data_IF_497896644327
#
_entry.id   IF_497896644327
#
_cell.length_a   1.000
_cell.length_b   1.000
_cell.length_c   1.000
_cell.angle_alpha   90.00
_cell.angle_beta   90.00
_cell.angle_gamma   90.00
#
_symmetry.space_group_name_H-M   'P 1'
#
loop_
_entity.id
_entity.type
_entity.pdbx_description
1 polymer ?
#
# COMPACT_ATOMS: atom_id res chain seq x y z
N UNK A 1 5.01 35.28 46.51
CA UNK A 1 5.20 34.22 46.89
C UNK A 1 4.37 32.58 46.29
N UNK A 2 3.06 33.12 45.70
CA UNK A 2 2.26 32.13 45.23
C UNK A 2 2.67 31.33 44.30
N UNK A 3 3.36 31.88 42.88
CA UNK A 3 3.27 30.99 41.93
C UNK A 3 4.87 29.85 42.31
N UNK A 4 5.09 30.03 43.51
CA UNK A 4 6.35 28.90 43.50
C UNK A 4 5.93 27.46 44.76
N UNK A 5 4.52 27.56 45.21
CA UNK A 5 4.12 26.25 45.89
C UNK A 5 2.93 25.82 44.51
N UNK A 6 2.78 26.15 43.09
CA UNK A 6 1.96 25.83 42.43
C UNK A 6 2.80 24.81 41.52
N UNK A 7 4.21 25.58 41.34
CA UNK A 7 5.04 24.38 40.93
C UNK A 7 5.49 22.84 41.53
N UNK A 8 5.30 23.38 42.99
CA UNK A 8 6.22 22.44 43.50
C UNK A 8 4.72 21.30 43.89
N UNK A 9 3.47 21.32 44.09
CA UNK A 9 2.45 20.87 44.04
C UNK A 9 2.05 19.83 42.42
N UNK A 10 2.84 20.65 41.49
CA UNK A 10 2.72 19.79 39.77
C UNK A 10 3.44 18.69 39.72
N UNK A 11 4.73 18.95 40.35
CA UNK A 11 5.71 18.27 40.30
C UNK A 11 5.25 16.75 41.75
N UNK A 12 4.76 16.98 42.80
CA UNK A 12 4.70 16.63 43.94
C UNK A 12 3.74 15.11 43.66
N UNK A 13 2.58 15.82 42.75
CA UNK A 13 1.26 14.83 41.72
C UNK A 13 1.84 13.96 41.12
N UNK A 14 2.63 14.57 40.28
CA UNK A 14 3.15 14.04 39.03
C UNK A 14 4.32 12.78 39.40
N UNK A 15 5.13 13.20 40.49
CA UNK A 15 5.59 11.70 41.27
C UNK A 15 4.68 10.71 41.73
N UNK A 16 3.27 11.41 42.83
CA UNK A 16 3.04 10.57 42.87
C UNK A 16 1.90 9.31 42.01
N UNK A 17 1.54 9.88 40.80
CA UNK A 17 0.99 9.25 39.69
C UNK A 17 2.21 8.61 39.52
N UNK A 18 3.21 8.88 38.97
CA UNK A 18 4.14 7.60 38.83
C UNK A 18 4.17 6.79 39.98
N UNK A 19 4.51 6.59 41.22
CA UNK A 19 4.78 5.80 42.09
C UNK A 19 3.33 4.77 41.90
N UNK A 20 2.02 5.48 41.99
CA UNK A 20 0.63 4.61 41.55
C UNK A 20 0.95 3.56 40.79
N UNK A 21 1.31 3.94 39.56
CA UNK A 21 1.23 3.18 38.47
C UNK A 21 2.53 1.96 38.44
N UNK A 22 3.46 2.38 38.95
CA UNK A 22 4.61 1.60 39.23
C UNK A 22 4.09 0.30 40.42
N UNK A 23 3.28 0.80 41.41
CA UNK A 23 2.57 -0.11 42.55
C UNK A 23 1.39 -0.83 41.56
N UNK A 24 0.74 -0.50 40.52
CA UNK A 24 -0.04 -1.27 39.96
C UNK A 24 0.77 -2.31 39.11
N UNK A 25 1.47 -2.21 38.23
CA UNK A 25 2.44 -2.92 37.74
C UNK A 25 3.01 -4.34 39.11
N UNK A 26 3.84 -4.06 39.67
CA UNK A 26 4.09 -4.73 40.62
C UNK A 26 2.79 -5.36 41.21
N UNK A 27 1.65 -5.32 41.42
CA UNK A 27 0.50 -5.74 41.60
C UNK A 27 0.56 -7.22 40.44
N UNK A 28 0.25 -6.49 39.39
CA UNK A 28 0.01 -7.39 38.11
C UNK A 28 1.36 -8.37 38.16
N UNK A 29 2.51 -8.55 38.27
CA UNK A 29 3.77 -9.05 38.47
C UNK A 29 3.61 -9.88 39.58
N UNK A 30 2.90 -9.82 40.62
CA UNK A 30 2.84 -10.77 42.11
C UNK A 30 1.58 -11.87 41.08
N UNK A 31 0.49 -11.05 40.78
CA UNK A 31 -0.92 -11.64 40.57
C UNK A 31 -0.54 -12.71 39.65
N UNK A 32 0.21 -12.62 38.29
CA UNK A 32 0.99 -13.46 37.34
C UNK A 32 1.80 -14.24 38.01
N UNK A 33 2.69 -14.23 38.78
CA UNK A 33 3.86 -15.06 39.89
C UNK A 33 2.81 -15.94 40.39
N UNK A 34 1.67 -16.03 40.94
CA UNK A 34 1.15 -16.71 42.11
C UNK A 34 0.22 -17.29 40.73
N UNK A 35 -0.58 -17.23 39.97
CA UNK A 35 -1.09 -18.13 39.25
C UNK A 35 -0.17 -18.70 38.46
N UNK A 36 1.01 -18.67 37.82
CA UNK A 36 1.91 -19.26 37.48
C UNK A 36 2.28 -20.43 38.47
N UNK A 37 2.39 -20.48 39.58
CA UNK A 37 2.56 -21.19 40.91
C UNK A 37 1.46 -21.92 41.11
N UNK A 38 0.46 -21.98 40.79
CA UNK A 38 -1.00 -22.71 41.13
C UNK A 38 -1.35 -23.52 40.22
N UNK A 39 -1.08 -23.38 38.90
CA UNK A 39 -1.25 -24.71 37.45
C UNK A 39 -0.44 -25.22 37.77
N UNK A 40 0.81 -25.22 38.67
CA UNK A 40 1.94 -26.36 38.39
C UNK A 40 1.16 -27.87 39.50
N UNK A 41 0.41 -27.33 40.20
CA UNK A 41 -0.26 -29.02 41.02
C UNK A 41 -1.53 -29.23 40.40
N UNK A 42 -1.75 -30.13 39.37
CA UNK A 42 -2.74 -31.06 39.11
C UNK A 42 -2.46 -31.88 38.01
N UNK A 43 -1.55 -32.69 37.75
CA UNK A 43 -1.63 -33.68 36.60
C UNK A 43 -1.80 -35.36 38.04
N UNK A 44 -2.95 -35.35 37.37
CA UNK A 44 -3.12 -36.97 38.10
C UNK A 44 -4.67 -36.86 38.18
N UNK A 45 -5.95 -37.15 37.65
CA UNK A 45 -6.42 -38.80 37.37
C UNK A 45 -7.35 -38.65 36.56
N UNK A 46 -7.66 -39.91 35.61
CA UNK A 46 -8.45 -40.34 34.92
C UNK A 46 -9.96 -40.42 35.99
N UNK A 47 -11.21 -40.61 35.35
CA UNK A 47 -12.33 -41.26 35.32
C UNK A 47 -13.82 -40.87 34.32
N UNK A 48 -14.12 -41.17 33.46
CA UNK A 48 -15.26 -41.16 32.91
C UNK A 48 -16.41 -41.40 33.65
N UNK A 49 -17.54 -41.00 32.88
CA UNK A 49 -19.06 -41.20 32.89
C UNK A 49 -19.96 -40.80 31.75
N UNK A 50 -20.66 -41.83 31.06
CA UNK A 50 -21.73 -41.58 30.35
C UNK A 50 -22.72 -41.06 30.72
N UNK A 51 -23.74 -40.21 30.02
CA UNK A 51 -25.03 -39.78 30.18
C UNK A 51 -25.28 -38.71 28.79
N UNK A 52 -26.01 -39.65 28.15
CA UNK A 52 -26.88 -39.57 27.14
C UNK A 52 -28.38 -38.72 27.13
N UNK A 53 -29.13 -37.67 26.74
CA UNK A 53 -30.24 -37.79 26.78
C UNK A 53 -30.39 -36.52 25.92
N UNK A 54 -31.08 -37.19 24.57
CA UNK A 54 -32.13 -36.50 23.99
C UNK A 54 -33.12 -34.70 24.40
N UNK A 55 -33.55 -34.19 23.29
CA UNK A 55 -34.09 -34.09 21.81
C UNK A 55 -34.76 -32.79 21.69
N UNK A 56 -34.73 -32.03 20.06
CA UNK A 56 -35.60 -31.22 19.85
C UNK A 56 -34.80 -29.54 20.23
N UNK A 57 -34.79 -28.82 19.04
CA UNK A 57 -35.21 -29.29 17.79
C UNK A 57 -36.07 -27.73 17.25
N UNK A 58 -35.55 -26.57 16.57
CA UNK A 58 -35.56 -26.26 15.20
C UNK A 58 -34.44 -25.10 14.92
N UNK A 59 -34.76 -25.35 13.09
CA UNK A 59 -33.42 -24.35 12.91
C UNK A 59 -33.23 -22.61 12.63
N UNK A 60 -32.48 -22.05 12.15
CA UNK A 60 -32.76 -20.57 11.40
C UNK A 60 -32.66 -20.89 10.35
N UNK A 61 -32.98 -19.98 9.34
CA UNK A 61 -33.00 -20.36 7.95
C UNK A 61 -31.74 -19.54 7.37
N UNK A 62 -30.78 -19.95 6.39
CA UNK A 62 -29.92 -19.74 5.87
C UNK A 62 -30.49 -19.06 4.23
N UNK A 63 -29.75 -17.76 3.96
CA UNK A 63 -30.21 -17.55 2.70
C UNK A 63 -29.52 -18.09 1.29
N UNK A 64 -30.16 -18.70 0.76
CA UNK A 64 -29.08 -18.52 -0.64
C UNK A 64 -28.52 -18.23 -1.64
N UNK A 65 -28.04 -18.07 -2.01
CA UNK A 65 -26.97 -17.13 -3.24
C UNK A 65 -27.30 -18.05 -4.44
N UNK A 66 -28.11 -17.28 -5.82
CA UNK A 66 -27.87 -18.34 -6.72
C UNK A 66 -26.80 -18.55 -7.74
N UNK A 67 -26.71 -19.75 -8.14
CA UNK A 67 -25.67 -20.25 -8.92
C UNK A 67 -25.45 -19.53 -10.30
N UNK A 68 -23.84 -19.36 -10.86
CA UNK A 68 -23.52 -18.56 -11.81
C UNK A 68 -23.66 -19.89 -13.15
N UNK A 69 -23.98 -20.00 -14.28
CA UNK A 69 -23.75 -20.75 -15.39
C UNK A 69 -22.61 -21.25 -15.70
N UNK A 70 -22.04 -22.36 -16.21
CA UNK A 70 -20.68 -23.14 -16.48
C UNK A 70 -21.30 -23.11 -17.99
N UNK A 71 -19.91 -22.19 -18.65
CA UNK A 71 -20.14 -22.87 -20.85
C UNK A 71 -18.63 -23.52 -20.25
N UNK A 72 -19.01 -24.98 -21.28
CA UNK A 72 -18.13 -25.25 -21.54
C UNK A 72 -17.89 -25.29 -23.08
N UNK A 73 -16.52 -24.86 -23.89
CA UNK A 73 -16.31 -24.97 -25.31
C UNK A 73 -16.45 -26.30 -26.29
N UNK A 74 -17.69 -26.02 -27.23
CA UNK A 74 -17.70 -27.17 -28.41
C UNK A 74 -16.48 -27.08 -29.28
N UNK A 75 -15.71 -28.09 -29.54
CA UNK A 75 -14.87 -28.48 -30.64
C UNK A 75 -15.68 -28.95 -32.19
N UNK A 76 -14.98 -28.66 -33.24
CA UNK A 76 -15.79 -28.69 -34.42
C UNK A 76 -15.70 -30.00 -35.33
N UNK A 77 -16.37 -29.95 -36.24
CA UNK A 77 -16.51 -31.01 -36.55
C UNK A 77 -15.74 -30.91 -38.49
N UNK A 78 -15.42 -31.57 -39.22
CA UNK A 78 -14.95 -32.13 -40.16
C UNK A 78 -15.98 -32.62 -41.12
N UNK A 79 -15.90 -32.16 -42.58
CA UNK A 79 -15.39 -32.83 -43.97
C UNK A 79 -15.49 -32.50 -45.31
N UNK A 80 -14.57 -32.18 -46.06
CA UNK A 80 -14.53 -32.47 -46.98
C UNK A 80 -15.57 -32.18 -48.47
N UNK A 81 -15.69 -31.65 -49.34
CA UNK A 81 -14.57 -31.31 -50.68
C UNK A 81 -15.31 -31.43 -52.32
N UNK A 82 -14.30 -30.74 -52.92
CA UNK A 82 -15.06 -30.87 -54.42
C UNK A 82 -14.15 -29.79 -55.63
N UNK A 83 -13.36 -30.67 -56.12
CA UNK A 83 -12.63 -30.22 -57.06
C UNK A 83 -13.23 -30.01 -58.54
N UNK A 84 -11.80 -29.76 -59.53
CA UNK A 84 -12.23 -29.14 -60.71
C UNK A 84 -12.11 -27.88 -61.16
N UNK A 85 -10.96 -27.27 -62.12
CA UNK A 85 -10.52 -27.75 -62.84
C UNK A 85 -8.94 -27.00 -63.21
N UNK A 86 -8.43 -27.10 -63.76
CA UNK A 86 -6.67 -26.58 -64.14
C UNK A 86 -6.85 -25.31 -65.53
N UNK A 87 -5.89 -24.68 -65.80
CA UNK A 87 -5.16 -24.15 -66.86
C UNK A 87 -4.07 -23.44 -66.47
N UNK A 88 -3.08 -23.20 -67.48
CA UNK A 88 -1.65 -23.58 -67.53
C UNK A 88 -0.96 -22.35 -67.34
N UNK A 89 0.35 -22.47 -66.54
CA UNK A 89 1.77 -22.01 -66.81
C UNK A 89 1.92 -20.60 -67.61
N UNK A 90 2.85 -19.35 -66.71
CA UNK A 90 3.87 -19.19 -66.98
C UNK A 90 4.91 -18.63 -66.36
N UNK A 91 6.30 -18.95 -66.02
CA UNK A 91 7.33 -18.48 -64.96
C UNK A 91 7.88 -17.42 -65.29
N UNK A 92 8.18 -15.98 -64.22
CA UNK A 92 9.46 -15.78 -63.96
C UNK A 92 9.02 -15.19 -62.28
N UNK A 93 10.37 -14.85 -61.77
CA UNK A 93 10.19 -14.31 -60.42
C UNK A 93 10.69 -12.94 -59.96
N UNK A 94 9.48 -12.39 -59.49
CA UNK A 94 9.53 -11.11 -58.89
C UNK A 94 9.46 -11.42 -57.54
N UNK A 95 10.66 -11.42 -56.05
CA UNK A 95 10.86 -11.63 -54.91
C UNK A 95 9.92 -9.68 -54.15
N UNK A 96 8.91 -10.10 -53.42
CA UNK A 96 8.94 -9.35 -52.14
C UNK A 96 8.27 -10.04 -51.37
N UNK A 97 9.09 -10.62 -50.39
CA UNK A 97 8.67 -11.03 -49.34
C UNK A 97 7.95 -10.04 -48.26
N UNK A 98 6.54 -10.83 -47.96
CA UNK A 98 6.04 -9.31 -47.35
C UNK A 98 6.57 -9.56 -46.13
N UNK A 99 6.66 -8.03 -45.66
CA UNK A 99 7.63 -7.20 -44.33
C UNK A 99 6.46 -8.01 -43.34
N UNK A 100 6.58 -8.94 -42.73
CA UNK A 100 6.11 -8.94 -41.11
C UNK A 100 5.94 -7.40 -40.99
N UNK A 101 4.32 -6.92 -40.34
CA UNK A 101 4.10 -5.74 -40.12
C UNK A 101 5.42 -6.03 -38.78
N UNK A 102 5.68 -4.65 -38.71
CA UNK A 102 6.48 -4.85 -37.19
C UNK A 102 5.09 -4.18 -36.09
N UNK A 103 5.12 -5.26 -35.08
CA UNK A 103 4.56 -4.86 -34.01
C UNK A 103 5.27 -3.61 -33.81
N UNK A 104 4.70 -2.49 -32.92
CA UNK A 104 5.72 -1.63 -32.29
C UNK A 104 6.29 -2.04 -31.23
N UNK A 105 7.52 -1.86 -31.18
CA UNK A 105 8.77 -2.37 -30.40
C UNK A 105 8.59 -0.89 -29.78
N UNK A 106 8.13 -1.64 -28.29
CA UNK A 106 8.09 -0.49 -27.36
C UNK A 106 9.43 0.10 -26.96
N UNK A 107 10.38 0.82 -27.77
CA UNK A 107 11.48 1.44 -27.41
C UNK A 107 11.53 2.47 -26.73
N UNK A 108 10.44 2.60 -25.66
CA UNK A 108 10.60 4.05 -24.71
C UNK A 108 10.44 3.06 -23.28
N UNK A 109 11.10 3.55 -22.51
CA UNK A 109 10.90 2.82 -20.98
C UNK A 109 9.30 3.21 -20.56
N UNK A 110 9.09 1.71 -19.48
CA UNK A 110 7.76 1.94 -18.76
C UNK A 110 7.91 2.55 -17.54
N UNK A 111 7.22 3.74 -17.57
CA UNK A 111 7.16 4.92 -15.85
C UNK A 111 6.21 4.38 -15.24
N UNK A 112 6.39 3.93 -13.87
CA UNK A 112 5.79 3.71 -12.68
C UNK A 112 6.11 5.30 -11.82
N UNK A 113 4.74 5.52 -11.21
CA UNK A 113 5.59 6.68 -10.63
C UNK A 113 4.64 6.42 -9.16
N UNK A 114 5.50 6.81 -8.53
CA UNK A 114 4.76 6.54 -6.34
C UNK A 114 4.90 7.92 -6.07
N UNK A 115 3.55 7.85 -5.27
CA UNK A 115 3.22 9.08 -3.73
C UNK A 115 3.14 8.11 -2.38
N UNK A 116 2.99 9.13 -1.43
CA UNK A 116 3.15 8.83 -0.12
C UNK A 116 1.41 8.79 0.24
N UNK A 117 1.74 9.19 1.97
CA UNK A 117 -0.09 8.77 2.41
C UNK A 117 -0.89 10.43 1.44
N UNK A 118 -2.02 9.44 1.50
CA UNK A 118 -3.16 10.51 0.84
C UNK A 118 -4.25 10.84 2.15
N UNK A 119 -5.01 11.41 2.26
CA UNK A 119 -5.91 11.05 3.37
C UNK A 119 -7.36 12.45 2.57
N UNK A 120 -8.11 11.32 2.30
CA UNK A 120 -9.49 12.17 1.92
C UNK A 120 -11.05 12.07 2.80
N UNK A 121 -10.98 12.33 4.19
CA UNK A 121 -11.15 12.65 5.62
C UNK A 121 -12.63 13.15 5.33
N UNK A 122 -13.52 13.24 5.20
CA UNK A 122 -14.51 14.28 4.72
C UNK A 122 -14.07 15.56 5.66
N UNK A 123 -14.27 15.66 7.45
CA UNK A 123 -13.21 16.70 7.66
C UNK A 123 -12.15 17.37 7.83
N UNK A 124 -11.14 16.62 7.05
CA UNK A 124 -10.00 17.11 6.43
C UNK A 124 -9.80 18.20 5.89
N UNK A 125 -8.59 19.05 6.31
CA UNK A 125 -8.31 20.44 5.50
C UNK A 125 -8.26 19.92 3.94
N UNK A 126 -7.33 18.89 3.69
CA UNK A 126 -7.16 18.54 2.32
C UNK A 126 -8.74 18.58 1.77
N UNK A 127 -9.67 17.58 1.64
CA UNK A 127 -10.91 17.82 1.11
C UNK A 127 -11.63 19.20 1.29
N UNK A 128 -11.89 20.04 2.55
CA UNK A 128 -12.23 21.31 2.55
C UNK A 128 -11.40 22.37 1.78
N UNK A 129 -10.36 22.26 1.10
CA UNK A 129 -9.67 23.19 -0.02
C UNK A 129 -10.25 22.28 -1.24
N UNK A 130 -10.09 21.69 -1.31
CA UNK A 130 -10.61 20.77 -2.97
C UNK A 130 -12.20 21.13 -3.21
N UNK A 131 -13.39 21.41 -2.00
CA UNK A 131 -14.71 21.97 -2.14
C UNK A 131 -14.61 23.49 -2.14
N UNK A 132 -13.67 23.79 -1.59
CA UNK A 132 -13.79 25.61 -1.57
C UNK A 132 -13.46 26.48 -3.00
N UNK A 133 -11.70 25.44 -3.11
CA UNK A 133 -10.77 26.14 -4.52
C UNK A 133 -12.19 25.94 -6.12
N UNK A 134 -12.74 24.36 -5.84
CA UNK A 134 -14.12 24.24 -6.81
C UNK A 134 -13.17 24.18 -8.10
N UNK A 135 -11.81 23.58 -7.90
CA UNK A 135 -10.98 23.69 -9.58
C UNK A 135 -10.70 22.18 -9.70
N UNK A 136 -11.27 21.48 -9.21
CA UNK A 136 -10.39 19.76 -8.95
C UNK A 136 -9.58 19.90 -8.28
N UNK A 137 -8.16 18.27 -8.97
CA UNK A 137 -7.81 17.95 -8.03
C UNK A 137 -6.52 19.60 -8.71
N UNK A 138 -6.17 19.84 -9.12
CA UNK A 138 -6.03 21.72 -9.84
C UNK A 138 -5.85 22.33 -8.85
N UNK A 139 -7.37 22.49 -7.97
CA UNK A 139 -7.49 23.09 -6.95
C UNK A 139 -5.97 23.00 -5.66
N UNK A 140 -5.59 21.75 -5.39
CA UNK A 140 -5.19 21.21 -4.34
C UNK A 140 -3.42 20.68 -4.75
N UNK A 141 -3.42 20.03 -6.13
CA UNK A 141 -2.17 19.64 -6.37
C UNK A 141 -1.70 20.76 -7.77
N UNK A 142 -0.25 21.13 -8.04
CA UNK A 142 0.65 21.81 -9.17
C UNK A 142 -0.10 20.99 -10.36
N UNK A 143 0.00 21.65 -11.58
CA UNK A 143 -0.45 21.05 -12.69
C UNK A 143 0.98 20.40 -13.20
N UNK A 144 1.95 20.60 -12.79
CA UNK A 144 3.07 19.81 -13.73
C UNK A 144 3.50 18.70 -12.19
N UNK A 145 2.92 18.33 -11.53
CA UNK A 145 2.39 17.17 -10.81
C UNK A 145 1.61 16.11 -11.36
N UNK A 146 0.14 17.04 -10.89
CA UNK A 146 -0.65 16.25 -12.24
C UNK A 146 -0.36 16.08 -13.17
N UNK A 147 0.31 16.21 -14.38
CA UNK A 147 0.81 16.26 -15.38
C UNK A 147 1.76 15.18 -15.60
N UNK A 148 2.87 14.85 -14.50
CA UNK A 148 3.61 13.73 -13.99
C UNK A 148 3.15 12.45 -14.04
N UNK A 149 1.81 12.56 -13.20
CA UNK A 149 1.63 11.57 -12.27
C UNK A 149 0.19 10.85 -13.82
N UNK A 150 0.08 11.55 -14.26
CA UNK A 150 -0.87 10.60 -15.66
C UNK A 150 -0.09 10.66 -17.11
N UNK A 151 1.11 11.13 -16.58
CA UNK A 151 1.71 10.57 -17.97
C UNK A 151 2.59 9.83 -17.67
N UNK A 152 2.77 8.97 -16.22
CA UNK A 152 3.01 7.94 -15.67
C UNK A 152 2.19 6.20 -16.69
N UNK A 153 3.06 5.57 -17.09
CA UNK A 153 2.32 4.34 -17.55
C UNK A 153 0.75 3.43 -15.98
N UNK A 154 1.67 3.65 -15.42
CA UNK A 154 1.30 3.36 -13.78
C UNK A 154 1.57 4.02 -12.08
N UNK A 155 0.90 5.15 -11.99
CA UNK A 155 0.72 5.44 -10.80
C UNK A 155 -0.19 5.36 -9.57
N UNK A 156 0.47 4.74 -8.28
CA UNK A 156 0.31 4.56 -7.17
C UNK A 156 0.45 5.58 -6.13
N UNK A 157 -0.28 5.04 -4.72
CA UNK A 157 -0.20 6.21 -3.97
C UNK A 157 -1.01 4.89 -2.40
N UNK A 158 -0.77 5.56 -1.18
CA UNK A 158 -1.26 4.70 -0.30
C UNK A 158 -2.49 5.54 -0.08
N UNK A 159 -3.73 4.92 0.05
CA UNK A 159 -5.00 5.49 0.47
C UNK A 159 -5.41 5.19 2.17
N UNK A 160 -4.99 5.93 2.88
CA UNK A 160 -4.58 5.79 4.05
C UNK A 160 -6.01 6.88 4.95
N UNK A 161 -7.13 6.07 4.67
CA UNK A 161 -8.72 6.42 4.60
C UNK A 161 -9.46 5.12 4.47
N UNK A 162 -10.53 5.46 4.61
CA UNK A 162 -11.82 4.18 4.49
C UNK A 162 -12.37 5.08 3.50
N UNK A 163 -13.47 4.55 2.18
CA UNK A 163 -14.39 5.02 1.39
C UNK A 163 -16.12 4.27 2.11
N UNK A 164 -16.61 5.18 2.69
CA UNK A 164 -17.84 4.80 3.43
C UNK A 164 -18.51 5.75 3.96
N UNK A 165 -20.02 5.56 4.16
CA UNK A 165 -21.30 6.46 4.77
C UNK A 165 -21.36 5.65 6.21
N UNK A 166 -21.25 4.40 6.58
CA UNK A 166 -22.05 3.44 7.52
C UNK A 166 -20.07 3.16 8.33
N UNK A 167 -20.53 2.04 9.00
CA UNK A 167 -19.47 1.61 9.78
C UNK A 167 -19.57 2.24 11.14
N UNK A 168 -18.68 1.86 12.30
CA UNK A 168 -18.69 2.68 13.32
C UNK A 168 -17.44 2.82 13.76
N UNK A 169 -17.20 3.96 13.91
CA UNK A 169 -15.80 4.65 14.37
C UNK A 169 -15.02 3.90 15.65
N UNK A 170 -13.76 3.72 15.55
CA UNK A 170 -12.96 2.85 16.75
C UNK A 170 -12.54 4.04 17.91
N UNK A 171 -13.52 4.87 18.21
CA UNK A 171 -13.47 5.36 18.93
C UNK A 171 -11.89 5.58 19.73
N UNK A 172 -11.52 4.26 20.23
CA UNK A 172 -10.02 4.58 20.78
C UNK A 172 -9.45 5.02 20.09
N UNK A 173 -9.27 5.03 19.00
CA UNK A 173 -7.94 5.37 18.13
C UNK A 173 -8.37 7.11 18.20
N UNK A 174 -6.97 7.77 18.24
CA UNK A 174 -6.45 9.36 18.37
C UNK A 174 -6.71 10.01 16.92
N UNK A 175 -7.02 9.33 15.45
CA UNK A 175 -7.34 9.58 14.37
C UNK A 175 -8.22 8.51 13.72
N UNK A 176 -9.57 9.25 13.31
CA UNK A 176 -10.45 8.00 12.62
C UNK A 176 -10.24 8.49 11.20
N UNK A 177 -10.15 8.24 9.76
CA UNK A 177 -10.40 8.93 8.91
C UNK A 177 -11.38 7.95 7.51
N UNK A 178 -12.10 8.85 7.20
CA UNK A 178 -13.50 8.69 6.19
C UNK A 178 -13.82 9.42 5.32
N UNK A 179 -13.86 9.18 4.10
CA UNK A 179 -14.14 9.78 3.04
C UNK A 179 -15.09 9.53 2.57
N UNK A 180 -16.03 10.04 2.31
CA UNK A 180 -17.41 9.67 1.56
C UNK A 180 -17.19 8.94 -0.11
N UNK A 181 -17.35 7.84 -0.08
CA UNK A 181 -17.64 7.22 -1.78
C UNK A 181 -17.22 7.99 -2.51
N UNK A 182 -18.13 8.99 -2.66
CA UNK A 182 -17.97 10.10 -3.72
C UNK A 182 -16.39 10.63 -4.29
N UNK A 183 -15.66 10.51 -3.27
CA UNK A 183 -14.39 10.95 -3.29
C UNK A 183 -14.01 10.50 -3.67
N UNK A 184 -13.72 9.40 -4.32
CA UNK A 184 -13.07 8.77 -5.50
C UNK A 184 -12.70 9.33 -6.47
N UNK A 185 -13.42 10.14 -6.84
CA UNK A 185 -13.14 10.76 -8.52
C UNK A 185 -12.05 11.69 -8.08
N UNK A 186 -11.60 12.18 -6.49
CA UNK A 186 -10.23 12.63 -6.31
C UNK A 186 -9.24 12.13 -7.09
N UNK A 187 -9.53 10.55 -6.80
CA UNK A 187 -8.33 9.52 -7.14
C UNK A 187 -8.02 9.17 -8.39
N UNK A 188 -9.12 9.42 -9.33
CA UNK A 188 -9.21 9.20 -10.27
C UNK A 188 -8.77 11.19 -11.20
N UNK A 189 -8.94 11.68 -10.67
CA UNK A 189 -8.21 13.58 -10.99
C UNK A 189 -7.10 13.61 -10.84
N UNK A 190 -6.08 12.71 -9.89
CA UNK A 190 -5.04 12.16 -9.85
C UNK A 190 -4.56 11.62 -10.84
N UNK A 191 -5.09 10.66 -11.63
CA UNK A 191 -4.67 9.59 -12.49
C UNK A 191 -4.42 8.28 -12.11
N UNK A 192 -5.09 8.26 -10.64
CA UNK A 192 -4.31 7.16 -9.35
C UNK A 192 -5.17 5.71 -10.15
N UNK A 193 -4.17 4.44 -10.38
CA UNK A 193 -4.34 2.89 -10.99
C UNK A 193 -4.47 2.56 -9.99
N UNK A 194 -3.40 2.24 -9.00
CA UNK A 194 -3.42 1.02 -7.42
C UNK A 194 -3.24 2.04 -6.44
N UNK A 195 -3.34 1.42 -5.18
CA UNK A 195 -3.65 1.75 -3.71
C UNK A 195 -3.36 0.47 -3.07
N UNK A 196 -2.27 1.57 -2.36
CA UNK A 196 -1.98 0.85 -0.31
C UNK A 196 -3.25 0.60 -0.01
N UNK A 197 -4.07 -0.48 0.80
CA UNK A 197 -4.89 -0.62 1.26
C UNK A 197 -4.00 -0.97 3.04
N UNK A 198 -2.92 -1.65 2.66
CA UNK A 198 -2.57 -2.48 3.75
C UNK A 198 -1.82 -0.82 4.96
N UNK A 199 -2.62 -0.22 5.68
CA UNK A 199 -2.08 0.89 6.71
C UNK A 199 -3.02 0.82 7.68
N UNK A 200 -2.40 2.06 8.76
CA UNK A 200 -3.41 1.23 10.39
C UNK A 200 -4.58 2.24 10.13
N UNK A 201 -4.82 2.56 9.39
CA UNK A 201 -6.26 3.40 8.79
C UNK A 201 -7.58 2.96 8.07
N UNK A 202 -7.38 1.50 7.52
CA UNK A 202 -7.97 0.70 6.58
C UNK A 202 -9.69 0.33 7.37
N UNK A 203 -9.66 0.20 8.44
CA UNK A 203 -10.36 -0.03 9.65
C UNK A 203 -11.13 0.73 10.30
N UNK A 204 -10.84 1.71 10.33
CA UNK A 204 -11.36 3.17 11.29
C UNK A 204 -12.71 2.94 11.65
N UNK A 205 -13.60 2.32 10.58
CA UNK A 205 -14.87 2.48 10.72
C UNK A 205 -15.20 0.90 10.55
N UNK A 206 -14.26 0.50 10.80
CA UNK A 206 -14.90 -0.91 10.77
C UNK A 206 -14.71 -2.07 9.88
N UNK A 207 -15.01 -3.12 9.42
CA UNK A 207 -15.24 -4.17 8.96
C UNK A 207 -16.15 -3.60 7.72
N UNK A 208 -17.26 -2.79 7.94
CA UNK A 208 -18.61 -2.53 6.50
C UNK A 208 -17.62 -1.60 5.91
N UNK A 209 -16.78 -0.60 6.56
CA UNK A 209 -16.39 0.61 6.23
C UNK A 209 -15.29 -0.13 4.99
N UNK A 210 -14.45 -0.85 5.39
CA UNK A 210 -13.92 -1.97 4.19
C UNK A 210 -13.83 -2.97 3.66
N UNK A 211 -15.56 -3.05 3.71
CA UNK A 211 -15.92 -4.09 2.19
C UNK A 211 -16.29 -2.37 1.26
N UNK A 212 -16.94 -1.57 2.40
CA UNK A 212 -17.73 -0.38 1.56
C UNK A 212 -16.07 0.03 0.80
N UNK A 213 -14.97 0.31 1.02
CA UNK A 213 -14.33 0.67 -0.06
C UNK A 213 -13.32 -0.28 -0.50
N UNK A 214 -13.51 -1.48 -0.63
CA UNK A 214 -13.40 -2.13 -1.77
C UNK A 214 -14.06 -2.05 -2.97
N UNK A 215 -15.46 -2.09 -2.60
CA UNK A 215 -16.71 -1.87 -3.77
C UNK A 215 -16.30 -0.58 -4.24
N UNK A 216 -15.83 0.76 -3.73
CA UNK A 216 -15.91 1.94 -3.90
C UNK A 216 -14.51 1.97 -4.81
N UNK A 217 -13.41 1.20 -4.62
CA UNK A 217 -12.30 1.29 -5.76
C UNK A 217 -12.65 0.45 -6.94
N UNK A 218 -13.48 -0.75 -6.91
CA UNK A 218 -13.24 -1.76 -8.15
C UNK A 218 -15.00 -1.00 -8.75
N UNK A 219 -15.56 0.02 -8.50
CA UNK A 219 -16.56 0.51 -9.21
C UNK A 219 -15.85 1.73 -10.26
N UNK A 220 -14.73 1.78 -9.52
CA UNK A 220 -14.07 3.11 -10.04
C UNK A 220 -13.03 3.19 -10.87
N UNK A 221 -12.85 1.42 -10.69
CA UNK A 221 -11.91 0.94 -11.83
C UNK A 221 -10.17 0.96 -11.27
N UNK A 222 -10.32 1.50 -9.94
CA UNK A 222 -9.21 1.54 -8.94
C UNK A 222 -8.37 0.36 -8.57
N UNK A 223 -7.52 -0.40 -8.72
CA UNK A 223 -6.61 -1.68 -8.13
C UNK A 223 -5.99 -1.42 -7.14
N UNK A 224 -6.38 -2.48 -5.91
CA UNK A 224 -6.28 -2.36 -4.48
C UNK A 224 -4.94 -3.61 -4.02
N UNK A 225 -4.13 -3.23 -2.82
CA UNK A 225 -3.39 -4.22 -2.54
C UNK A 225 -3.24 -4.30 -0.90
N UNK A 226 -2.85 -5.40 -0.67
CA UNK A 226 -2.42 -5.16 1.48
C UNK A 226 -3.80 -5.51 2.23
N UNK A 227 -5.21 -5.21 1.65
CA UNK A 227 -6.23 -5.82 1.95
C UNK A 227 -7.43 -6.72 1.31
N UNK A 228 -8.36 -7.43 1.71
CA UNK A 228 -9.50 -8.45 1.34
C UNK A 228 -10.11 -8.50 1.95
N UNK A 229 -10.98 -9.29 1.26
CA UNK A 229 -12.25 -10.15 2.18
C UNK A 229 -11.94 -11.30 2.95
N UNK A 230 -10.88 -11.50 2.75
CA UNK A 230 -9.71 -12.71 3.78
C UNK A 230 -8.17 -12.62 2.92
N UNK A 231 -7.86 -13.19 3.52
CA UNK A 231 -6.73 -13.08 3.51
C UNK A 231 -5.83 -13.72 2.25
N UNK A 232 -5.96 -14.61 1.42
CA UNK A 232 -5.81 -14.65 -0.49
C UNK A 232 -6.07 -13.51 -0.87
N UNK A 233 -6.90 -13.05 -0.70
CA UNK A 233 -7.29 -11.78 -1.04
C UNK A 233 -6.34 -10.88 -0.69
N UNK A 234 -6.16 -10.63 0.20
CA UNK A 234 -5.24 -9.71 1.07
C UNK A 234 -3.65 -9.90 0.30
N UNK A 235 -3.49 -11.07 0.32
CA UNK A 235 -2.22 -11.08 -0.07
C UNK A 235 -1.58 -11.69 -1.55
N UNK A 236 -2.67 -11.11 -2.04
CA UNK A 236 -2.49 -11.82 -3.52
C UNK A 236 -1.59 -10.28 -4.07
N UNK A 237 -0.98 -10.72 -4.87
CA UNK A 237 -0.51 -9.45 -6.32
C UNK A 237 -1.12 -8.80 -7.23
N UNK A 238 -1.09 -7.65 -7.43
CA UNK A 238 -2.06 -7.14 -8.76
C UNK A 238 -0.65 -7.20 -9.89
N UNK A 239 -1.29 -7.24 -11.18
CA UNK A 239 -0.59 -7.69 -11.82
C UNK A 239 -0.96 -6.62 -13.40
N UNK A 240 0.44 -5.87 -14.04
CA UNK A 240 0.33 -5.08 -14.92
C UNK A 240 0.82 -5.88 -15.99
N UNK A 241 0.48 -5.89 -17.27
CA UNK A 241 1.39 -6.29 -18.14
C UNK A 241 1.23 -4.83 -19.26
N UNK A 242 2.57 -4.09 -19.63
CA UNK A 242 2.59 -3.43 -20.45
C UNK A 242 3.64 -3.32 -21.38
N UNK A 243 3.28 -3.60 -22.80
CA UNK A 243 4.07 -4.48 -23.74
C UNK A 243 4.23 -6.14 -23.64
N UNK A 244 5.46 -6.36 -23.29
CA UNK A 244 5.69 -7.79 -23.17
C UNK A 244 6.41 -7.61 -21.79
N UNK A 245 6.53 -6.69 -20.88
CA UNK A 245 6.58 -6.63 -19.19
C UNK A 245 5.83 -6.64 -18.31
N UNK A 246 5.89 -7.79 -17.65
CA UNK A 246 4.92 -8.04 -16.47
C UNK A 246 5.09 -7.41 -15.23
N UNK A 247 4.36 -6.45 -14.38
CA UNK A 247 4.93 -5.49 -13.26
C UNK A 247 3.96 -6.05 -12.12
N UNK A 248 4.29 -6.41 -11.22
CA UNK A 248 3.32 -7.04 -9.80
C UNK A 248 3.74 -6.44 -8.50
N UNK A 249 2.66 -6.29 -8.05
CA UNK A 249 2.56 -5.34 -6.76
C UNK A 249 2.71 -5.63 -5.62
N UNK A 250 2.95 -5.47 -4.74
CA UNK A 250 2.15 -6.37 -2.90
C UNK A 250 2.56 -5.34 -2.23
N UNK A 251 1.31 -5.04 -1.51
CA UNK A 251 1.95 -4.52 -0.23
C UNK A 251 1.15 -4.96 1.02
N UNK A 252 1.85 -4.50 1.80
CA UNK A 252 2.07 -4.83 3.80
C UNK A 252 2.20 -3.79 4.62
N UNK A 253 1.85 -4.03 6.10
CA UNK A 253 1.95 -3.00 7.03
C UNK A 253 2.45 -3.47 8.55
N UNK A 254 3.20 -2.83 8.64
CA UNK A 254 3.93 -3.14 9.94
C UNK A 254 3.27 -2.04 11.15
N UNK A 255 1.86 -1.58 10.83
CA UNK A 255 1.37 -0.46 11.85
C UNK A 255 0.35 -0.94 11.57
N UNK A 256 -0.49 -1.78 12.60
CA UNK A 256 -1.43 -2.45 12.95
C UNK A 256 -2.13 -2.75 13.85
N UNK A 257 -3.13 -1.79 14.06
CA UNK A 257 -3.69 -1.36 15.47
C UNK A 257 -4.05 -2.42 16.36
N UNK A 258 -5.11 -3.13 15.93
CA UNK A 258 -5.59 -4.45 16.62
C UNK A 258 -5.19 -5.44 15.95
N UNK A 259 -5.27 -7.11 16.64
CA UNK A 259 -4.94 -8.49 16.01
C UNK A 259 -6.09 -8.66 15.36
N UNK A 260 -7.07 -8.16 15.67
CA UNK A 260 -8.98 -8.63 14.30
C UNK A 260 -8.90 -7.96 12.99
N UNK A 261 -7.87 -6.90 12.82
CA UNK A 261 -7.46 -6.12 11.75
C UNK A 261 -6.55 -7.02 10.54
N UNK A 262 -5.76 -7.68 10.88
CA UNK A 262 -5.25 -8.96 10.17
C UNK A 262 -6.47 -9.69 9.46
N UNK A 263 -7.01 -10.14 8.20
CA UNK A 263 -7.25 -10.88 7.23
C UNK A 263 -6.58 -12.30 8.11
N UNK A 264 -8.20 -13.00 7.48
CA UNK A 264 -7.83 -14.39 7.94
C UNK A 264 -8.81 -15.29 6.59
N UNK A 265 -8.48 -16.84 6.76
CA UNK A 265 -9.54 -16.86 5.34
C UNK A 265 -11.23 -16.60 5.31
N UNK A 266 -11.55 -16.29 6.76
CA UNK A 266 -13.15 -16.14 6.44
C UNK A 266 -13.10 -14.78 7.26
N UNK A 267 -12.62 -13.50 7.70
CA UNK A 267 -12.38 -12.79 8.06
C UNK A 267 -11.68 -11.80 7.02
N UNK A 268 -11.95 -10.19 6.69
CA UNK A 268 -11.92 -9.45 6.16
C UNK A 268 -10.87 -8.62 6.43
N UNK A 269 -9.61 -8.17 6.27
CA UNK A 269 -8.72 -7.27 6.74
C UNK A 269 -7.65 -7.21 5.72
N UNK A 270 -6.67 -6.68 6.71
CA UNK A 270 -4.89 -6.24 6.02
C UNK A 270 -3.83 -7.80 6.01
N UNK A 271 -3.38 -7.69 4.90
CA UNK A 271 -1.68 -8.16 5.24
C UNK A 271 -0.77 -7.34 6.49
N UNK A 272 -0.05 -8.23 7.19
CA UNK A 272 0.79 -7.20 8.21
C UNK A 272 2.21 -7.80 7.92
N UNK A 273 3.16 -7.44 7.85
CA UNK A 273 4.42 -7.52 8.25
C UNK A 273 5.18 -7.94 9.15
N UNK A 274 4.78 -7.62 10.40
CA UNK A 274 5.75 -7.75 12.17
C UNK A 274 6.19 -9.14 11.50
N UNK A 275 5.66 -10.28 11.13
CA UNK A 275 6.52 -11.65 10.94
C UNK A 275 6.19 -11.32 9.10
N UNK A 276 7.32 -11.30 8.68
CA UNK A 276 7.41 -10.95 7.10
C UNK A 276 7.45 -12.16 6.44
N UNK A 277 7.14 -13.76 7.26
CA UNK A 277 7.14 -14.82 5.95
C UNK A 277 5.93 -14.84 5.46
N UNK A 278 4.61 -14.44 5.79
CA UNK A 278 3.59 -14.49 4.63
C UNK A 278 3.96 -13.44 3.64
N UNK A 279 4.15 -11.89 4.00
CA UNK A 279 4.41 -10.96 2.90
C UNK A 279 5.73 -11.78 2.02
N UNK A 280 6.47 -12.28 2.72
CA UNK A 280 7.70 -12.81 1.96
C UNK A 280 7.15 -13.87 0.33
N UNK A 281 6.26 -14.68 1.31
CA UNK A 281 5.89 -15.29 0.10
C UNK A 281 4.72 -14.92 -0.90
N UNK A 282 3.86 -13.80 -0.40
CA UNK A 282 3.61 -12.97 -1.45
C UNK A 282 4.53 -12.27 -2.84
N UNK A 283 5.77 -11.70 -1.99
CA UNK A 283 6.89 -11.24 -3.26
C UNK A 283 7.25 -12.19 -4.30
N UNK A 284 7.50 -13.78 -3.52
CA UNK A 284 8.09 -14.69 -4.58
C UNK A 284 6.64 -15.60 -5.63
N UNK A 285 5.98 -15.33 -4.89
CA UNK A 285 4.58 -15.49 -5.91
C UNK A 285 4.65 -14.69 -7.06
N UNK A 286 4.54 -13.44 -6.57
CA UNK A 286 4.51 -11.99 -7.72
C UNK A 286 6.05 -12.00 -8.31
N UNK A 287 7.48 -12.16 -7.68
CA UNK A 287 8.28 -12.50 -8.80
C UNK A 287 8.15 -14.02 -9.63
N UNK A 288 7.51 -15.49 -9.58
CA UNK A 288 7.08 -16.33 -9.78
C UNK A 288 6.26 -15.91 -11.19
N UNK A 289 5.76 -14.96 -11.32
CA UNK A 289 4.60 -14.29 -12.73
C UNK A 289 4.83 -13.42 -12.76
N UNK A 290 5.92 -12.35 -12.56
CA UNK A 290 6.38 -10.95 -13.37
C UNK A 290 7.48 -11.08 -13.65
N UNK A 291 8.24 -9.51 -14.02
CA UNK A 291 9.57 -9.62 -14.88
C UNK A 291 9.58 -8.54 -14.05
N UNK A 292 8.85 -7.45 -13.22
CA UNK A 292 9.24 -6.63 -12.26
C UNK A 292 8.15 -6.99 -11.02
N UNK A 293 9.16 -6.17 -9.83
CA UNK A 293 8.08 -6.57 -8.51
C UNK A 293 8.25 -5.74 -7.27
N UNK A 294 7.32 -4.81 -7.33
CA UNK A 294 6.96 -3.33 -6.35
C UNK A 294 6.11 -4.22 -5.16
N UNK A 295 7.09 -3.19 -4.05
CA UNK A 295 6.88 -3.85 -2.55
C UNK A 295 6.58 -2.46 -1.89
N UNK A 296 5.28 -1.97 -1.96
CA UNK A 296 4.79 -1.12 -1.04
C UNK A 296 4.35 -0.99 0.24
N UNK A 297 5.12 -0.34 1.06
CA UNK A 297 5.01 -1.54 2.39
C UNK A 297 5.14 0.28 3.81
N UNK A 298 4.36 -0.11 4.86
CA UNK A 298 3.25 1.08 5.67
C UNK A 298 4.55 0.38 7.18
N UNK A 299 5.06 1.03 7.38
CA UNK A 299 6.32 0.68 8.50
C UNK A 299 6.75 2.25 9.38
N UNK A 300 7.77 2.14 10.33
CA UNK A 300 8.64 2.81 10.73
C UNK A 300 8.23 3.92 12.27
N UNK A 301 8.57 4.76 11.92
CA UNK A 301 8.21 5.52 13.27
C UNK A 301 7.84 6.95 12.78
N UNK A 302 6.73 7.53 12.95
CA UNK A 302 5.76 8.87 12.97
C UNK A 302 6.91 9.67 12.92
N UNK A 303 7.17 10.83 12.58
CA UNK A 303 8.10 11.75 12.20
C UNK A 303 9.66 11.85 12.31
N UNK A 304 10.04 10.08 12.12
CA UNK A 304 11.68 10.42 11.91
C UNK A 304 11.53 10.28 10.85
N UNK A 305 12.89 11.00 10.46
CA UNK A 305 13.69 10.82 9.05
C UNK A 305 14.62 9.66 8.99
N UNK A 306 15.29 9.39 9.91
CA UNK A 306 15.92 7.91 9.82
C UNK A 306 15.37 6.74 10.04
N UNK A 307 15.38 5.91 8.80
CA UNK A 307 14.82 4.89 8.91
C UNK A 307 15.60 3.52 10.14
N UNK A 308 14.56 3.30 10.89
CA UNK A 308 14.53 2.27 12.29
C UNK A 308 15.45 1.28 11.75
N UNK A 309 16.18 0.37 12.61
CA UNK A 309 16.91 -1.05 12.14
C UNK A 309 15.72 -1.79 11.10
N UNK A 310 14.64 -2.47 11.74
CA UNK A 310 14.16 -3.69 11.16
C UNK A 310 13.47 -3.00 9.89
N UNK A 311 13.44 -1.85 9.52
CA UNK A 311 12.88 -1.03 8.43
C UNK A 311 13.89 -1.84 7.38
N UNK A 312 14.81 -1.46 7.57
CA UNK A 312 16.29 -2.18 6.56
C UNK A 312 16.20 -3.49 6.64
N UNK A 313 16.30 -3.98 7.58
CA UNK A 313 16.20 -5.62 7.72
C UNK A 313 15.05 -5.99 6.69
N UNK A 314 13.87 -5.60 6.82
CA UNK A 314 13.29 -5.74 6.16
C UNK A 314 12.73 -5.77 4.71
N UNK A 315 13.67 -4.26 4.59
CA UNK A 315 13.65 -4.13 3.21
C UNK A 315 14.47 -4.90 2.21
N UNK A 316 15.96 -5.12 2.50
CA UNK A 316 16.40 -5.69 2.22
C UNK A 316 16.28 -7.99 2.21
N UNK A 317 15.54 -8.15 3.25
CA UNK A 317 14.95 -9.50 3.37
C UNK A 317 13.94 -9.22 2.06
N UNK A 318 13.11 -8.24 1.95
CA UNK A 318 12.08 -8.15 0.56
C UNK A 318 12.81 -8.33 -0.90
N UNK A 319 13.66 -7.75 -0.95
CA UNK A 319 14.48 -7.45 -2.11
C UNK A 319 15.11 -9.24 -2.30
N UNK A 320 15.89 -9.35 -1.22
CA UNK A 320 16.77 -10.61 -1.89
C UNK A 320 15.42 -12.10 -1.69
N UNK A 321 13.97 -11.56 -1.40
CA UNK A 321 12.98 -12.60 -1.84
C UNK A 321 12.33 -12.22 -3.60
N UNK A 322 12.72 -11.23 -4.20
CA UNK A 322 12.23 -10.98 -5.31
C UNK A 322 11.39 -9.79 -5.65
N UNK A 323 11.71 -8.81 -4.90
CA UNK A 323 11.55 -7.88 -4.72
C UNK A 323 12.62 -6.41 -5.76
N UNK A 324 12.04 -5.79 -6.89
CA UNK A 324 12.81 -4.96 -7.67
C UNK A 324 12.81 -3.83 -6.79
N UNK A 325 12.19 -3.27 -6.47
CA UNK A 325 11.44 -1.97 -5.58
C UNK A 325 11.13 -1.65 -4.11
N UNK A 326 11.27 -1.11 -3.37
CA UNK A 326 10.78 -0.98 -2.09
C UNK A 326 10.12 0.35 -1.76
N UNK A 327 9.00 0.61 -1.97
CA UNK A 327 8.41 2.03 -1.49
C UNK A 327 7.69 2.10 -0.59
N UNK A 328 8.15 2.68 0.40
CA UNK A 328 7.49 3.28 1.59
C UNK A 328 7.01 3.99 2.30
N UNK A 329 5.83 4.25 3.06
CA UNK A 329 4.82 5.04 3.83
C UNK A 329 5.13 5.08 5.24
N UNK A 330 3.62 5.76 5.82
CA UNK A 330 3.34 5.99 6.95
C UNK A 330 4.16 6.86 8.20
N UNK A 331 6.09 6.89 7.64
CA UNK A 331 6.85 8.15 9.03
C UNK A 331 5.87 9.51 8.59
N UNK A 332 5.08 9.94 7.59
CA UNK A 332 4.73 11.05 7.39
C UNK A 332 5.78 12.43 7.22
N UNK A 333 6.65 11.77 6.88
CA UNK A 333 7.98 12.62 6.27
C UNK A 333 8.91 11.69 5.50
N UNK A 334 9.76 12.13 4.71
CA UNK A 334 10.54 11.84 3.61
C UNK A 334 11.29 11.01 4.84
N UNK A 335 11.64 9.81 4.42
CA UNK A 335 13.06 8.70 4.53
C UNK A 335 14.09 8.72 3.58
N UNK A 336 15.19 8.59 3.96
CA UNK A 336 16.21 8.34 2.74
C UNK A 336 15.78 6.82 1.73
N UNK A 337 16.58 7.23 0.82
CA UNK A 337 17.10 6.26 -0.55
C UNK A 337 18.20 5.35 -0.17
N UNK A 338 18.04 4.27 -0.35
CA UNK A 338 18.94 3.27 0.12
C UNK A 338 18.86 2.18 -1.66
N UNK A 339 20.05 1.99 -2.56
CA UNK A 339 20.42 0.82 -3.10
C UNK A 339 21.11 -0.26 -2.27
N UNK A 340 20.24 -1.65 -2.50
CA UNK A 340 20.49 -2.48 -1.93
C UNK A 340 20.57 -3.83 -3.42
N UNK A 341 21.43 -4.73 -3.57
CA UNK A 341 22.01 -5.42 -5.25
C UNK A 341 21.69 -4.64 -6.54
N UNK A 342 21.47 -3.58 -6.36
CA UNK A 342 21.27 -2.46 -7.59
C UNK A 342 20.04 -2.52 -7.86
N UNK A 343 18.66 -2.54 -6.49
CA UNK A 343 17.60 -2.21 -6.61
C UNK A 343 17.16 -1.37 -5.19
N UNK A 344 16.67 -0.28 -5.60
CA UNK A 344 15.73 0.67 -5.00
C UNK A 344 14.97 0.66 -3.14
N UNK A 345 15.41 1.16 -2.25
CA UNK A 345 14.24 0.98 -1.17
C UNK A 345 14.61 2.49 -0.95
N UNK A 346 13.34 2.96 -1.22
CA UNK A 346 12.63 4.03 -0.75
C UNK A 346 11.86 4.20 0.44
N UNK A 347 12.56 4.64 1.87
CA UNK A 347 11.68 3.93 2.82
C UNK A 347 10.63 4.67 3.50
N UNK A 348 10.64 5.91 2.95
CA UNK A 348 9.31 7.14 3.20
C UNK A 348 9.26 7.66 2.17
N UNK A 349 7.91 7.92 1.55
CA UNK A 349 7.52 9.19 0.15
C UNK A 349 7.06 10.35 0.99
N UNK A 350 6.67 9.82 2.57
CA UNK A 350 6.01 10.83 2.74
C UNK A 350 4.20 11.54 2.95
N UNK A 351 4.10 12.63 3.55
CA UNK A 351 2.34 13.23 2.86
C UNK A 351 2.50 13.07 1.49
N UNK A 352 1.70 12.75 0.50
CA UNK A 352 1.56 13.62 -0.45
C UNK A 352 0.62 14.76 -0.68
N UNK A 353 -0.77 14.33 0.15
CA UNK A 353 -2.38 15.16 0.11
C UNK A 353 -2.33 14.60 1.37
N UNK A 354 -2.49 15.45 2.60
CA UNK A 354 -3.11 14.55 4.12
C UNK A 354 -3.17 15.58 5.31
N UNK A 355 -2.19 16.64 5.21
CA UNK A 355 -2.59 17.79 6.10
C UNK A 355 -2.34 19.51 5.73
N UNK A 356 -2.32 19.87 6.56
CA UNK A 356 -1.73 21.75 6.41
C UNK A 356 -0.33 22.14 6.60
N UNK A 357 0.72 20.96 7.31
CA UNK A 357 1.54 21.07 7.44
C UNK A 357 2.61 21.66 6.47
N UNK A 358 3.53 22.55 6.43
CA UNK A 358 4.66 22.66 5.13
C UNK A 358 5.78 21.62 5.86
N UNK A 359 5.87 20.49 4.40
CA UNK A 359 6.21 19.41 4.51
C UNK A 359 7.40 19.12 3.38
N UNK A 360 8.33 18.55 3.08
CA UNK A 360 8.94 18.29 1.79
C UNK A 360 8.38 16.40 1.60
N UNK A 361 7.46 16.12 0.73
CA UNK A 361 7.61 15.29 0.10
C UNK A 361 7.92 14.97 -1.31
N UNK A 362 7.70 13.37 -1.67
CA UNK A 362 8.21 13.30 -2.65
C UNK A 362 7.53 12.66 -4.06
N UNK A 363 7.87 12.73 -5.59
CA UNK A 363 6.95 11.99 -6.64
C UNK A 363 8.15 10.86 -7.06
N UNK A 364 8.21 9.59 -6.54
CA UNK A 364 8.85 8.57 -7.27
C UNK A 364 9.00 8.24 -8.06
N UNK A 365 9.84 8.28 -9.03
CA UNK A 365 9.54 7.63 -10.48
C UNK A 365 10.67 6.60 -11.08
N UNK A 366 10.16 5.36 -11.50
CA UNK A 366 10.97 4.44 -11.69
C UNK A 366 11.17 4.49 -12.81
N UNK A 367 11.71 4.34 -14.18
CA UNK A 367 11.67 4.17 -15.76
C UNK A 367 12.46 2.89 -15.72
N UNK A 368 11.68 1.76 -16.45
CA UNK A 368 11.88 0.50 -16.90
C UNK A 368 12.57 0.41 -18.25
N UNK A 369 13.77 0.48 -18.01
CA UNK A 369 14.26 0.61 -19.93
C UNK A 369 13.95 -1.02 -20.72
N UNK A 370 14.22 -0.46 -21.74
CA UNK A 370 14.22 -1.88 -22.83
C UNK A 370 15.15 -2.42 -22.63
N UNK A 371 16.35 -1.63 -21.82
CA UNK A 371 17.63 -3.06 -22.03
C UNK A 371 17.82 -3.45 -20.56
N UNK A 372 16.89 -3.61 -19.72
CA UNK A 372 16.25 -3.49 -18.73
C UNK A 372 17.25 -3.18 -17.48
N UNK A 373 17.92 -2.35 -17.56
CA UNK A 373 17.85 -1.16 -16.29
C UNK A 373 16.71 -0.50 -16.15
N UNK A 374 17.27 0.51 -14.94
CA UNK A 374 15.95 1.11 -14.06
C UNK A 374 16.04 2.20 -14.01
N UNK A 375 15.97 2.89 -14.22
CA UNK A 375 16.34 4.42 -13.39
C UNK A 375 15.53 4.81 -12.91
N UNK A 376 16.24 5.96 -11.66
CA UNK A 376 15.56 6.06 -10.44
C UNK A 376 15.09 7.61 -10.28
N UNK A 377 14.12 8.85 -10.01
CA UNK A 377 14.12 9.68 -10.28
C UNK A 377 13.13 10.51 -9.16
N UNK A 378 13.75 11.06 -7.82
CA UNK A 378 12.41 11.28 -6.95
C UNK A 378 12.41 13.14 -7.52
N UNK A 379 11.25 13.15 -7.98
CA UNK A 379 10.95 14.76 -8.33
C UNK A 379 10.99 15.51 -6.69
N UNK A 380 11.47 16.59 -6.25
CA UNK A 380 11.32 17.46 -5.23
C UNK A 380 9.52 18.28 -4.88
N UNK A 381 9.05 17.56 -3.94
CA UNK A 381 8.09 17.86 -3.54
C UNK A 381 7.57 18.89 -2.42
N UNK A 382 6.85 19.61 -2.49
CA UNK A 382 6.67 20.70 -0.93
C UNK A 382 4.84 20.35 -0.51
N UNK A 383 4.43 20.22 0.40
CA UNK A 383 3.22 20.20 0.86
C UNK A 383 3.09 21.88 1.54
N UNK A 384 2.25 23.00 1.37
CA UNK A 384 2.08 24.03 2.36
C UNK A 384 0.90 24.34 2.12
N UNK A 385 0.18 24.30 3.43
CA UNK A 385 -1.24 25.43 3.82
C UNK A 385 -2.25 24.12 2.76
N UNK A 386 -2.17 23.03 2.35
CA UNK A 386 -3.23 21.94 1.66
C UNK A 386 -2.82 21.96 0.52
N UNK A 387 -1.68 22.45 0.23
CA UNK A 387 -1.29 22.56 -1.92
C UNK A 387 0.09 21.80 -1.56
N UNK A 388 -0.31 20.83 -2.55
CA UNK A 388 1.40 19.93 -3.17
C UNK A 388 1.68 20.44 -4.25
N UNK A 389 2.75 20.77 -4.14
CA UNK A 389 3.32 21.56 -5.51
C UNK A 389 5.21 21.02 -5.53
N UNK A 390 5.31 20.77 -7.09
CA UNK A 390 6.67 20.52 -7.74
C UNK A 390 7.37 21.88 -7.04
N UNK A 391 8.90 21.37 -6.65
CA UNK A 391 9.39 22.60 -6.03
C UNK A 391 10.22 22.83 -7.66
N UNK A 392 10.32 23.98 -8.08
CA UNK A 392 10.93 24.46 -9.49
C UNK A 392 12.09 25.34 -9.10
N UNK A 393 11.87 26.57 -8.27
CA UNK A 393 13.23 27.20 -7.85
C UNK A 393 14.37 26.30 -7.91
N UNK A 394 15.63 27.03 -8.25
CA UNK A 394 16.69 26.32 -8.42
C UNK A 394 17.63 26.04 -6.88
N UNK A 395 17.62 27.10 -6.39
CA UNK A 395 18.00 27.28 -4.95
C UNK A 395 17.38 26.24 -3.83
N UNK A 396 15.84 26.16 -3.74
CA UNK A 396 15.00 25.38 -3.55
C UNK A 396 15.17 24.26 -3.80
N UNK A 397 15.43 23.19 -4.84
CA UNK A 397 15.68 22.09 -5.50
C UNK A 397 17.16 21.91 -4.91
N UNK A 398 18.40 22.36 -4.99
CA UNK A 398 19.30 21.78 -4.38
C UNK A 398 19.34 21.54 -2.35
N UNK A 399 18.13 22.86 -2.03
CA UNK A 399 18.35 22.46 -1.13
C UNK A 399 18.35 20.92 -0.32
N UNK A 400 16.49 21.08 -1.28
CA UNK A 400 15.55 19.78 -1.25
C UNK A 400 17.04 18.69 -1.48
N UNK A 401 17.59 18.35 -2.16
CA UNK A 401 18.23 17.40 -2.38
C UNK A 401 19.25 17.21 -1.95
N UNK A 402 20.31 18.28 -1.26
CA UNK A 402 20.86 18.13 -0.10
C UNK A 402 20.36 17.44 1.07
N UNK A 403 19.54 18.09 1.28
CA UNK A 403 18.29 17.00 2.38
C UNK A 403 18.52 15.82 2.31
N UNK A 404 17.80 15.89 1.32
CA UNK A 404 17.80 14.03 0.86
C UNK A 404 18.88 13.17 0.65
N UNK A 405 20.00 13.91 0.13
CA UNK A 405 21.35 13.17 0.43
C UNK A 405 21.94 13.34 2.21
N UNK A 406 21.77 13.84 2.62
CA UNK A 406 21.89 13.98 4.11
C UNK A 406 21.04 12.74 5.14
N UNK A 407 19.96 12.33 4.67
CA UNK A 407 19.06 11.03 4.95
C UNK A 407 19.58 9.67 4.58
N UNK A 408 19.73 9.64 3.42
CA UNK A 408 19.74 8.92 2.11
C UNK A 408 21.35 7.79 2.54
N UNK A 409 21.17 6.65 1.80
CA UNK A 409 22.85 5.57 2.48
C UNK A 409 23.28 5.47 0.77
N UNK A 410 24.57 6.54 1.08
CA UNK A 410 25.67 5.93 -0.21
C UNK A 410 24.94 5.88 -1.47
N UNK A 411 24.08 7.54 -1.71
CA UNK A 411 23.36 7.81 -2.71
C UNK A 411 23.39 9.51 -3.63
N UNK A 412 23.52 9.50 -4.55
CA UNK A 412 23.79 11.18 -5.21
C UNK A 412 22.49 11.28 -6.09
N UNK A 413 22.22 12.93 -5.47
CA UNK A 413 21.03 13.20 -6.83
C UNK A 413 21.88 14.25 -7.56
N UNK A 414 21.34 13.95 -8.96
CA UNK A 414 21.75 14.96 -10.24
C UNK A 414 20.77 16.26 -10.12
N UNK A 415 21.05 17.52 -10.74
CA UNK A 415 20.09 18.34 -10.92
C UNK A 415 18.28 18.03 -11.18
N UNK A 416 18.17 16.61 -12.20
CA UNK A 416 16.94 16.73 -12.49
C UNK A 416 16.50 15.45 -11.16
N UNK A 417 16.92 15.54 -10.24
CA UNK A 417 16.37 14.10 -9.39
C UNK A 417 16.64 13.14 -9.58
N UNK A 418 17.62 12.59 -10.62
CA UNK A 418 18.15 11.11 -11.09
C UNK A 418 18.44 10.85 -9.66
N UNK A 419 18.64 9.67 -9.11
CA UNK A 419 19.07 9.13 -7.92
C UNK A 419 20.39 8.15 -8.36
N UNK A 420 21.45 7.73 -8.37
CA UNK A 420 22.58 7.12 -8.30
C UNK A 420 23.36 6.73 -7.37
N UNK A 421 24.15 5.39 -6.80
CA UNK A 421 24.67 5.09 -5.74
C UNK A 421 25.98 5.91 -5.88
N UNK A 422 26.69 6.21 -5.13
CA UNK A 422 27.90 6.51 -4.84
C UNK A 422 28.89 5.58 -5.08
#
# INVERSE_FOLDING_TARGET
MSRRKSTINRKLNMILLFMTALLVVLVIIIYIDNRSSSDNKNDGKSSGLTGSLNDEGSPIPTPTVPALPTDEPKKPDTAEAGTEEADTADNEPGGESAQNEDEPSFNKPIILAFAGDVNLDEDSRPVARYDRENKGILGCISEDLVYEMNSADIFMLNNEFAFSTRGTEIVEKSYTFRAHPKRVDILKEMGTDIVSLANNHALDFGVEALLDTFTTLEEAGIDYVGAGINMDRAKAPVYYTIGDTTIAFVAASRVIYAMDWYATDTRPGMIGTYDPALFITSIKEARENSDFVVAYVHWGVERVHEPVEYQKELARKYIDAGADAIIGCHPHVMQGIEFYNGKVIAYSLGNYWFNSSKRESGLLKLYLNPDGSTDVQLLPVMNENTYTYQITDEDARRAYFEFMESISFDVTFDEEGYVSPR
#
